data_IF_691310471302
#
_entry.id   IF_691310471302
#
_cell.length_a   1.000
_cell.length_b   1.000
_cell.length_c   1.000
_cell.angle_alpha   90.00
_cell.angle_beta   90.00
_cell.angle_gamma   90.00
#
_symmetry.space_group_name_H-M   'P 1'
#
loop_
_entity.id
_entity.type
_entity.pdbx_description
1 polymer ?
#
# COMPACT_ATOMS: atom_id res chain seq x y z
N UNK A 1 -22.78 -18.10 7.66
CA UNK A 1 -21.80 -18.59 8.26
C UNK A 1 -21.99 -20.50 8.79
N UNK A 2 -20.48 -20.91 8.59
CA UNK A 2 -20.77 -22.15 8.71
C UNK A 2 -20.39 -22.27 10.83
N UNK A 3 -21.12 -23.20 11.15
CA UNK A 3 -20.91 -23.40 13.04
C UNK A 3 -20.54 -24.23 13.58
N UNK A 4 -19.13 -23.04 14.00
CA UNK A 4 -18.37 -23.44 14.64
C UNK A 4 -18.59 -23.89 16.26
N UNK A 5 -17.59 -24.66 16.61
CA UNK A 5 -18.02 -24.92 18.18
C UNK A 5 -18.22 -23.97 19.06
N UNK A 6 -19.05 -24.42 20.65
CA UNK A 6 -18.87 -23.23 21.61
C UNK A 6 -18.30 -23.24 22.48
N UNK A 7 -17.21 -24.49 22.23
CA UNK A 7 -15.91 -24.60 23.22
C UNK A 7 -14.88 -23.37 22.94
N UNK A 8 -14.89 -23.04 24.01
CA UNK A 8 -13.61 -21.99 24.61
C UNK A 8 -12.16 -22.60 24.15
N UNK A 9 -11.75 -21.63 23.07
CA UNK A 9 -10.56 -21.79 22.13
C UNK A 9 -9.33 -21.64 22.93
N UNK A 10 -8.20 -23.02 23.17
CA UNK A 10 -6.69 -22.24 23.75
C UNK A 10 -6.28 -21.10 22.66
N UNK A 11 -5.03 -20.88 23.31
CA UNK A 11 -4.66 -19.66 21.66
C UNK A 11 -3.56 -20.85 20.94
N UNK A 12 -3.73 -20.24 19.88
CA UNK A 12 -2.96 -21.60 18.18
C UNK A 12 -4.50 -22.35 18.40
N UNK A 13 -5.24 -22.90 18.62
CA UNK A 13 -6.39 -23.77 18.06
C UNK A 13 -7.10 -23.38 17.12
N UNK A 14 -7.28 -24.01 16.51
CA UNK A 14 -7.73 -24.04 14.96
C UNK A 14 -9.11 -25.21 14.95
N UNK A 15 -10.06 -24.71 14.71
CA UNK A 15 -11.12 -25.13 14.19
C UNK A 15 -11.84 -25.29 12.37
N UNK A 16 -12.20 -25.97 11.97
CA UNK A 16 -12.19 -25.86 10.58
C UNK A 16 -13.85 -26.56 10.15
N UNK A 17 -14.14 -26.55 9.08
CA UNK A 17 -15.33 -27.59 7.91
C UNK A 17 -15.19 -27.39 6.50
N UNK A 18 -14.59 -27.92 6.24
CA UNK A 18 -14.93 -27.72 4.87
C UNK A 18 -15.89 -29.17 3.43
N UNK A 19 -16.14 -28.39 2.59
CA UNK A 19 -17.21 -28.77 1.73
C UNK A 19 -16.76 -29.62 0.49
N UNK A 20 -15.60 -30.03 0.18
CA UNK A 20 -14.42 -30.14 -1.20
C UNK A 20 -14.14 -28.91 -1.70
N UNK A 21 -14.92 -27.39 -2.02
CA UNK A 21 -15.02 -26.30 -2.79
C UNK A 21 -14.37 -25.64 -1.55
N UNK A 22 -15.22 -25.04 -0.56
CA UNK A 22 -14.53 -24.26 0.27
C UNK A 22 -14.23 -24.49 2.07
N UNK A 23 -13.37 -23.64 2.52
CA UNK A 23 -12.87 -24.48 3.76
C UNK A 23 -12.86 -22.93 4.74
N UNK A 24 -13.93 -23.29 5.96
CA UNK A 24 -14.20 -22.24 6.91
C UNK A 24 -13.05 -22.63 7.69
N UNK A 25 -12.47 -21.81 8.32
CA UNK A 25 -11.27 -21.79 9.75
C UNK A 25 -11.59 -20.97 10.47
N UNK A 26 -11.72 -21.62 11.83
CA UNK A 26 -11.64 -20.63 13.00
C UNK A 26 -10.14 -21.10 13.99
N UNK A 27 -9.61 -19.62 13.85
CA UNK A 27 -8.43 -19.83 14.56
C UNK A 27 -8.49 -18.76 15.65
N UNK A 28 -8.13 -19.16 17.02
CA UNK A 28 -7.87 -18.46 18.01
C UNK A 28 -6.12 -17.77 18.11
N UNK A 29 -5.67 -16.56 18.39
CA UNK A 29 -5.02 -15.98 18.70
C UNK A 29 -5.13 -14.97 20.17
N UNK A 30 -5.06 -14.18 20.10
CA UNK A 30 -5.96 -12.94 20.82
C UNK A 30 -7.17 -12.77 20.52
N UNK A 31 -7.55 -13.39 19.87
CA UNK A 31 -9.41 -13.04 19.27
C UNK A 31 -9.15 -14.25 18.66
N UNK A 32 -11.10 -14.17 18.43
CA UNK A 32 -10.96 -15.81 17.16
C UNK A 32 -11.18 -14.78 15.55
N UNK A 33 -10.51 -15.44 14.60
CA UNK A 33 -10.46 -14.99 13.28
C UNK A 33 -10.91 -15.81 12.37
N UNK A 34 -11.62 -15.27 11.95
CA UNK A 34 -12.85 -16.35 10.51
C UNK A 34 -12.36 -16.52 9.09
N UNK A 35 -12.19 -17.21 8.72
CA UNK A 35 -11.42 -17.31 7.46
C UNK A 35 -12.31 -18.14 6.43
N UNK A 36 -13.04 -17.27 5.29
CA UNK A 36 -13.03 -18.42 4.19
C UNK A 36 -12.14 -18.63 3.17
N UNK A 37 -11.94 -19.87 2.40
CA UNK A 37 -10.70 -19.77 1.50
C UNK A 37 -11.43 -20.70 0.72
N UNK A 38 -11.08 -20.65 -0.82
CA UNK A 38 -11.44 -21.84 -1.86
C UNK A 38 -10.67 -22.71 -2.07
N UNK A 39 -9.29 -22.43 -1.69
CA UNK A 39 -7.66 -22.66 -2.48
C UNK A 39 -6.88 -23.52 -1.54
N UNK A 40 -6.73 -22.59 -0.08
CA UNK A 40 -6.18 -23.45 0.73
C UNK A 40 -6.79 -24.83 1.36
N UNK A 41 -6.09 -25.79 1.82
CA UNK A 41 -6.79 -26.55 2.89
C UNK A 41 -6.23 -26.58 4.33
N UNK A 42 -6.98 -27.50 5.20
CA UNK A 42 -6.87 -26.93 6.51
C UNK A 42 -5.22 -27.22 7.68
N UNK A 43 -4.51 -26.36 6.47
CA UNK A 43 -2.75 -26.81 6.70
C UNK A 43 -2.40 -25.74 7.64
N UNK A 44 -1.40 -25.91 8.48
CA UNK A 44 -0.96 -24.91 9.82
C UNK A 44 0.65 -24.96 9.41
N UNK A 45 1.30 -23.70 9.34
CA UNK A 45 2.84 -23.50 9.17
C UNK A 45 3.81 -22.39 9.74
N UNK A 46 4.55 -22.97 9.94
CA UNK A 46 5.48 -21.46 10.88
C UNK A 46 5.69 -20.72 10.32
N UNK A 47 5.56 -19.02 10.58
CA UNK A 47 5.69 -18.04 10.18
C UNK A 47 6.79 -17.74 10.20
N UNK A 48 7.98 -18.65 10.25
CA UNK A 48 9.46 -17.95 10.92
C UNK A 48 10.05 -17.04 11.84
N UNK A 49 8.93 -16.40 12.49
CA UNK A 49 9.14 -15.81 13.72
C UNK A 49 8.67 -16.22 14.58
N UNK A 50 9.83 -16.22 15.94
CA UNK A 50 9.48 -16.72 17.27
C UNK A 50 8.84 -15.34 18.30
N UNK A 51 7.96 -15.92 19.37
CA UNK A 51 7.18 -15.29 19.73
C UNK A 51 8.51 -14.99 21.01
N UNK A 52 8.71 -13.49 21.33
CA UNK A 52 9.79 -13.10 21.53
C UNK A 52 9.81 -13.30 23.54
N UNK A 53 8.40 -13.72 23.80
CA UNK A 53 7.92 -13.87 25.33
C UNK A 53 8.46 -15.65 25.62
N UNK A 54 7.75 -16.11 24.66
CA UNK A 54 7.51 -18.13 25.26
C UNK A 54 8.74 -18.52 24.26
N UNK A 55 9.66 -18.07 23.31
CA UNK A 55 10.54 -18.47 22.76
C UNK A 55 10.26 -19.91 21.26
N UNK A 56 8.45 -19.76 21.33
CA UNK A 56 7.81 -20.72 20.95
C UNK A 56 8.17 -20.13 18.62
N UNK A 57 8.18 -20.94 18.08
CA UNK A 57 7.46 -20.73 16.71
C UNK A 57 5.99 -20.57 16.76
N UNK A 58 6.17 -19.10 16.17
CA UNK A 58 4.56 -18.94 15.89
C UNK A 58 4.07 -19.51 14.88
N UNK A 59 2.76 -20.22 14.88
CA UNK A 59 2.05 -20.94 14.08
C UNK A 59 0.78 -20.67 14.02
N UNK A 60 0.43 -20.10 12.12
CA UNK A 60 -0.86 -19.89 11.94
C UNK A 60 -1.40 -21.00 10.59
N UNK A 61 -2.63 -20.92 10.39
CA UNK A 61 -2.96 -21.35 9.28
C UNK A 61 -2.29 -20.85 8.31
N UNK A 62 -2.26 -21.41 6.92
CA UNK A 62 -1.72 -20.93 5.91
C UNK A 62 -2.61 -20.15 5.00
N UNK A 63 -4.08 -20.64 5.47
CA UNK A 63 -4.62 -19.33 4.99
C UNK A 63 -4.57 -17.78 5.21
N UNK A 64 -4.50 -18.20 6.83
CA UNK A 64 -4.18 -16.36 7.50
C UNK A 64 -2.75 -16.00 6.93
N UNK A 65 -1.62 -16.84 6.58
CA UNK A 65 -0.24 -16.40 6.51
C UNK A 65 -1.02 -15.46 5.05
N UNK A 66 -1.01 -16.58 4.02
CA UNK A 66 -1.34 -15.67 2.44
C UNK A 66 -2.43 -14.80 2.55
N UNK A 67 -3.26 -14.77 3.25
CA UNK A 67 -3.68 -13.31 3.24
C UNK A 67 -2.96 -12.27 3.54
N UNK A 68 -2.62 -12.53 4.67
CA UNK A 68 -1.28 -11.37 5.70
C UNK A 68 -0.23 -11.25 4.38
N UNK A 69 -0.27 -11.91 3.70
CA UNK A 69 1.26 -11.19 2.25
C UNK A 69 0.40 -10.37 1.65
N UNK A 70 -0.72 -11.29 1.28
CA UNK A 70 -1.33 -10.57 -0.16
C UNK A 70 -1.95 -9.60 0.87
N UNK A 71 -2.83 -8.97 1.52
CA UNK A 71 -3.50 -7.86 1.91
C UNK A 71 -2.43 -6.88 2.60
N UNK A 72 -1.43 -6.93 3.12
CA UNK A 72 -0.15 -5.91 3.10
C UNK A 72 0.17 -4.96 1.96
N UNK A 73 0.04 -5.68 0.74
CA UNK A 73 0.45 -4.85 -0.32
C UNK A 73 -0.56 -3.60 -0.53
N UNK A 74 -2.07 -3.42 -0.08
CA UNK A 74 -2.64 -2.56 -0.42
C UNK A 74 -2.46 -1.59 1.08
N UNK A 75 -2.68 -2.10 2.37
CA UNK A 75 -1.48 -0.93 3.08
C UNK A 75 -0.54 -0.32 3.40
N UNK A 76 0.38 -1.14 2.49
CA UNK A 76 1.39 -0.07 2.34
C UNK A 76 1.75 0.35 0.89
N UNK A 77 0.85 0.50 0.25
CA UNK A 77 0.20 1.46 -0.99
C UNK A 77 0.04 2.33 -0.16
N UNK A 78 -1.62 2.51 0.45
CA UNK A 78 -2.03 3.14 1.19
C UNK A 78 -1.20 4.51 2.20
N UNK A 79 -0.56 3.97 2.94
CA UNK A 79 0.66 3.93 3.79
C UNK A 79 1.88 4.63 3.00
N UNK A 80 2.53 4.15 2.06
CA UNK A 80 3.18 5.43 0.94
C UNK A 80 2.04 6.36 0.59
N UNK A 81 1.58 6.39 0.21
CA UNK A 81 0.78 7.89 -0.45
C UNK A 81 0.01 8.74 0.55
N UNK A 82 0.00 8.38 1.90
CA UNK A 82 -0.69 8.85 3.10
C UNK A 82 0.84 9.94 3.65
N UNK A 83 1.61 9.53 3.13
CA UNK A 83 3.02 10.37 3.64
C UNK A 83 3.68 11.19 2.60
N UNK A 84 2.97 11.34 1.42
CA UNK A 84 3.29 12.44 -0.07
C UNK A 84 2.50 12.81 -0.54
N UNK A 85 1.06 12.61 0.06
CA UNK A 85 -0.44 12.85 -0.50
C UNK A 85 -0.15 14.66 -1.40
N UNK A 86 -1.05 14.71 -2.38
CA UNK A 86 -1.13 16.19 -3.31
C UNK A 86 -2.55 16.39 -2.75
N UNK A 87 -3.40 15.87 -1.71
CA UNK A 87 -4.68 16.10 -1.35
C UNK A 87 -4.73 16.97 -0.31
N UNK A 88 -5.44 18.03 -0.94
CA UNK A 88 -5.49 19.76 -0.24
C UNK A 88 -6.69 19.64 0.33
N UNK A 89 -6.76 20.77 1.11
CA UNK A 89 -8.33 20.55 2.14
C UNK A 89 -8.84 21.32 0.84
N UNK A 90 -9.92 20.55 0.66
CA UNK A 90 -11.47 21.36 -0.10
C UNK A 90 -12.49 20.75 0.38
N UNK A 91 -13.50 21.41 -0.38
CA UNK A 91 -14.88 21.16 0.15
C UNK A 91 -15.34 20.24 -0.59
N UNK A 92 -14.75 20.28 -2.36
CA UNK A 92 -15.45 19.21 -3.18
C UNK A 92 -14.92 18.26 -3.44
N UNK A 93 -16.19 17.21 -3.33
CA UNK A 93 -15.46 15.79 -2.90
C UNK A 93 -14.93 14.99 -4.20
N UNK A 94 -14.57 15.63 -5.58
CA UNK A 94 -14.55 15.08 -6.72
C UNK A 94 -13.08 15.54 -6.43
N UNK A 95 -12.30 16.44 -6.28
CA UNK A 95 -11.38 16.76 -6.30
C UNK A 95 -10.50 15.88 -5.32
N UNK A 96 -10.83 15.58 -4.93
CA UNK A 96 -10.13 14.40 -3.48
C UNK A 96 -10.03 13.25 -4.47
N UNK A 97 -10.91 12.90 -4.91
CA UNK A 97 -10.98 11.50 -5.89
C UNK A 97 -9.54 11.65 -7.16
N UNK A 98 -9.74 12.38 -7.69
CA UNK A 98 -8.86 13.46 -9.01
C UNK A 98 -7.09 12.84 -8.18
N UNK A 99 -6.81 14.09 -6.97
CA UNK A 99 -5.36 13.47 -6.11
C UNK A 99 -5.12 12.47 -5.75
N UNK A 100 -6.16 12.00 -5.68
CA UNK A 100 -5.81 10.07 -5.28
C UNK A 100 -5.55 9.73 -6.28
N UNK A 101 -5.99 9.80 -7.68
CA UNK A 101 -5.87 8.88 -8.92
C UNK A 101 -4.40 9.19 -9.45
N UNK A 102 -3.80 10.83 -9.64
CA UNK A 102 -2.80 11.15 -9.43
C UNK A 102 -1.24 10.01 -8.72
N UNK A 103 -1.87 10.74 -7.09
CA UNK A 103 -0.75 9.89 -6.21
C UNK A 103 -0.63 8.23 -6.23
N UNK A 104 -2.11 7.74 -7.21
CA UNK A 104 -1.77 6.67 -7.19
C UNK A 104 -0.86 6.04 -8.26
N UNK A 105 -1.53 6.58 -9.73
CA UNK A 105 -0.59 6.57 -11.11
C UNK A 105 0.96 7.22 -11.00
N UNK A 106 1.21 7.66 -9.55
CA UNK A 106 2.78 7.92 -9.62
C UNK A 106 3.13 6.61 -9.17
N UNK A 107 2.49 6.72 -7.75
CA UNK A 107 2.91 5.50 -7.13
C UNK A 107 3.63 3.87 -8.44
N UNK A 108 2.41 3.55 -9.23
CA UNK A 108 2.53 2.73 -10.25
C UNK A 108 3.58 2.82 -10.79
N UNK A 109 3.64 4.33 -11.55
CA UNK A 109 4.75 4.47 -12.36
C UNK A 109 6.25 4.54 -11.64
N UNK A 110 5.95 4.33 -10.63
CA UNK A 110 7.29 3.74 -10.12
C UNK A 110 7.81 2.18 -9.82
N UNK A 111 7.25 1.44 -9.81
CA UNK A 111 6.75 0.24 -9.53
C UNK A 111 7.09 -0.14 -10.82
N UNK A 112 6.72 0.52 -12.12
CA UNK A 112 7.27 0.01 -13.23
C UNK A 112 8.65 0.55 -13.90
N UNK A 113 9.05 1.73 -13.43
CA UNK A 113 10.12 2.39 -13.43
C UNK A 113 11.09 1.47 -12.67
N UNK A 114 10.77 0.54 -11.68
CA UNK A 114 11.99 -0.53 -10.92
C UNK A 114 11.99 -1.50 -12.00
N UNK A 115 10.57 -1.95 -12.20
CA UNK A 115 10.94 -3.48 -13.11
C UNK A 115 11.32 -3.21 -14.83
N UNK A 116 11.74 -2.02 -14.99
CA UNK A 116 11.75 -2.13 -16.52
C UNK A 116 13.39 -1.43 -16.54
N UNK A 117 13.91 -0.78 -15.43
CA UNK A 117 15.26 -0.14 -15.87
C UNK A 117 16.27 -1.06 -14.54
N UNK A 118 15.24 -1.93 -13.54
CA UNK A 118 15.97 -2.79 -12.35
C UNK A 118 17.05 -1.99 -11.44
N UNK A 119 16.33 -0.54 -11.65
CA UNK A 119 17.49 0.56 -11.19
C UNK A 119 16.18 0.70 -9.49
N UNK A 120 16.98 0.46 -8.23
CA UNK A 120 16.10 0.63 -7.15
C UNK A 120 16.50 2.08 -6.53
N UNK A 121 15.44 3.15 -6.83
CA UNK A 121 15.46 4.14 -6.24
C UNK A 121 14.15 4.58 -5.45
N UNK A 122 14.63 5.37 -4.51
CA UNK A 122 13.32 5.71 -3.51
C UNK A 122 12.20 6.22 -4.15
N UNK A 123 11.07 5.87 -3.87
CA UNK A 123 9.50 6.77 -4.11
C UNK A 123 10.13 8.59 -3.95
N UNK A 124 10.14 8.62 -2.95
CA UNK A 124 10.73 10.31 -3.22
C UNK A 124 11.80 10.87 -4.14
N UNK A 125 12.85 10.07 -4.21
CA UNK A 125 13.67 10.10 -5.40
C UNK A 125 12.99 10.10 -6.64
N UNK A 126 12.02 9.34 -7.16
CA UNK A 126 11.53 9.13 -8.33
C UNK A 126 10.12 10.52 -8.07
N UNK A 127 9.72 10.57 -7.29
CA UNK A 127 8.91 12.00 -7.20
C UNK A 127 10.01 13.36 -7.95
N UNK A 128 10.21 13.28 -7.08
CA UNK A 128 11.41 14.16 -7.38
C UNK A 128 12.21 14.43 -8.87
N UNK A 129 12.37 13.29 -9.13
CA UNK A 129 12.88 13.20 -10.78
C UNK A 129 11.32 13.46 -11.49
N UNK A 130 10.47 13.00 -11.71
CA UNK A 130 9.48 13.27 -12.33
C UNK A 130 8.96 14.68 -11.87
N UNK A 131 8.66 15.51 -11.01
CA UNK A 131 8.61 16.72 -10.78
C UNK A 131 9.49 17.32 -11.64
N UNK A 132 10.64 17.47 -11.70
CA UNK A 132 12.06 18.02 -12.50
C UNK A 132 11.53 17.51 -13.83
N UNK A 133 11.53 16.77 -14.44
CA UNK A 133 10.83 16.27 -15.73
C UNK A 133 9.89 17.16 -16.23
N UNK A 134 8.74 16.87 -15.86
CA UNK A 134 7.61 17.91 -15.66
C UNK A 134 7.65 19.43 -16.29
N UNK A 135 8.30 19.37 -15.38
CA UNK A 135 8.55 21.05 -14.94
C UNK A 135 9.55 21.45 -16.49
N UNK A 136 10.50 20.83 -16.62
CA UNK A 136 11.52 21.33 -17.64
C UNK A 136 10.64 21.05 -19.04
N UNK A 137 10.23 20.10 -19.15
CA UNK A 137 8.75 19.85 -20.53
C UNK A 137 7.92 20.55 -20.64
N UNK A 138 7.08 21.17 -19.53
CA UNK A 138 6.15 22.39 -19.40
C UNK A 138 6.31 23.41 -18.97
N UNK A 139 7.21 23.99 -18.27
CA UNK A 139 7.63 25.44 -18.22
C UNK A 139 7.34 26.03 -19.27
N UNK A 140 5.91 27.01 -19.05
CA UNK A 140 5.88 28.12 -20.14
C UNK A 140 7.04 29.30 -19.43
N UNK A 141 7.70 29.83 -20.37
CA UNK A 141 8.53 31.31 -19.43
C UNK A 141 7.63 32.11 -19.16
N UNK A 142 7.28 32.30 -18.02
CA UNK A 142 6.22 33.67 -17.33
C UNK A 142 6.41 35.17 -18.56
N UNK A 143 5.71 35.28 -18.98
CA UNK A 143 5.67 36.80 -19.84
C UNK A 143 6.57 37.47 -18.52
N UNK A 144 7.52 38.51 -19.48
CA UNK A 144 7.72 39.15 -18.20
C UNK A 144 6.92 39.91 -18.25
N UNK A 145 6.11 40.15 -17.02
CA UNK A 145 5.11 41.30 -16.75
C UNK A 145 5.49 42.90 -17.92
N UNK A 146 4.71 42.80 -18.78
CA UNK A 146 4.67 43.89 -19.44
C UNK A 146 4.08 45.60 -18.51
N UNK A 147 5.65 45.21 -17.55
CA UNK A 147 5.59 46.84 -16.77
C UNK A 147 5.64 47.99 -18.18
N UNK A 148 4.69 48.74 -18.06
CA UNK A 148 4.01 50.19 -18.97
C UNK A 148 5.50 50.94 -18.22
N UNK A 149 6.21 51.67 -19.10
CA UNK A 149 6.73 52.46 -18.69
C UNK A 149 8.37 52.64 -18.33
N UNK A 150 9.23 52.50 -19.38
CA UNK A 150 9.94 54.04 -18.89
C UNK A 150 11.66 54.15 -18.33
N UNK A 151 12.49 53.79 -19.37
CA UNK A 151 13.79 53.99 -19.15
C UNK A 151 15.03 53.60 -18.71
N UNK A 152 16.33 53.54 -19.41
CA UNK A 152 17.31 53.92 -19.39
C UNK A 152 17.98 52.32 -18.90
N UNK A 153 19.41 52.13 -19.71
CA UNK A 153 20.67 52.08 -19.15
C UNK A 153 21.38 50.74 -18.80
N UNK A 154 22.22 50.23 -20.13
CA UNK A 154 23.47 49.30 -19.83
C UNK A 154 23.73 48.04 -19.34
N UNK A 155 23.64 47.59 -19.96
CA UNK A 155 24.93 46.08 -20.74
C UNK A 155 25.68 45.63 -19.29
N UNK A 156 25.79 44.36 -19.99
CA UNK A 156 27.04 43.54 -19.62
C UNK A 156 27.71 43.65 -17.73
N UNK A 157 27.38 42.48 -17.57
CA UNK A 157 28.51 41.18 -17.33
C UNK A 157 27.45 40.04 -16.74
#
# INVERSE_FOLDING_TARGET
MPAFGCRKMQRGEVEFQENGQQLAVKWHDKRDVHVLSTVHTATMSATGKVDHLTGERKIKPDCVLDYNVKMGAVDKADMINSFVECTRKTTKWYKKIFFQLIDTAVLNGSIVHRQLTGKVITYQKYRENLMRELLEEHHTLRRPSTGGGGGGGVALL
#
